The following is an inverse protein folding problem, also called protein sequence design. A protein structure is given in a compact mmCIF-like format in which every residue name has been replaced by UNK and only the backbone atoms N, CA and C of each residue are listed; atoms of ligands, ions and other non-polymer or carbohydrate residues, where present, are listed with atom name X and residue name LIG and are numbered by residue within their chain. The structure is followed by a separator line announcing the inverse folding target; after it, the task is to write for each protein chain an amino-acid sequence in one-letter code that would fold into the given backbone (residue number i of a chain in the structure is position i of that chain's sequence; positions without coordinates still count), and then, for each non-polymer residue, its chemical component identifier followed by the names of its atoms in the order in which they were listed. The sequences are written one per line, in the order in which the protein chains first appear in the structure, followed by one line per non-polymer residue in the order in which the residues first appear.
data_IF_271088392873
#
_entry.id   IF_271088392873
#
_cell.length_a   1.000
_cell.length_b   1.000
_cell.length_c   1.000
_cell.angle_alpha   90.00
_cell.angle_beta   90.00
_cell.angle_gamma   90.00
#
_symmetry.space_group_name_H-M   'P 1'
#
loop_
_entity.id
_entity.type
_entity.pdbx_description
1 polymer ?
#
# COMPACT_ATOMS: atom_id res chain seq x y z
N UNK A 1 -3.83 -5.15 21.88
CA UNK A 1 -4.44 -5.11 20.46
C UNK A 1 -5.68 -3.80 20.78
N UNK A 2 -6.42 -3.70 21.99
CA UNK A 2 -7.26 -2.29 22.58
C UNK A 2 -6.78 -1.34 22.36
N UNK A 3 -5.10 -1.23 23.17
CA UNK A 3 -5.19 0.06 22.47
C UNK A 3 -4.90 0.93 21.37
N UNK A 4 -4.34 -0.33 20.60
CA UNK A 4 -4.28 0.36 19.10
C UNK A 4 -5.94 0.04 17.66
N UNK A 5 -6.54 -0.84 18.50
CA UNK A 5 -7.36 -1.24 17.41
C UNK A 5 -8.72 -0.73 17.90
N UNK A 6 -8.81 -0.27 19.01
CA UNK A 6 -10.38 0.07 19.17
C UNK A 6 -9.87 1.40 20.31
N UNK A 7 -9.14 1.21 21.38
CA UNK A 7 -9.28 3.06 21.91
C UNK A 7 -8.63 3.93 20.91
N UNK A 8 -8.13 4.24 19.88
CA UNK A 8 -8.01 5.29 19.18
C UNK A 8 -8.63 6.13 18.58
N UNK A 9 -8.79 7.61 19.27
CA UNK A 9 -9.93 8.20 18.47
C UNK A 9 -9.44 8.86 17.79
N UNK A 10 -8.09 9.04 16.77
CA UNK A 10 -8.13 9.43 15.93
C UNK A 10 -7.75 8.24 14.80
N UNK A 11 -7.70 8.49 13.93
CA UNK A 11 -7.25 7.29 12.68
C UNK A 11 -6.13 8.03 11.61
N UNK A 12 -6.11 9.53 11.90
CA UNK A 12 -4.69 10.06 11.11
C UNK A 12 -4.61 11.53 11.70
N UNK A 13 -5.10 12.60 10.92
CA UNK A 13 -4.61 13.96 11.47
C UNK A 13 -6.14 14.89 11.61
N UNK A 14 -7.31 14.30 11.18
CA UNK A 14 -8.82 15.26 11.22
C UNK A 14 -9.07 15.40 12.64
N UNK A 15 -10.02 16.46 12.78
CA UNK A 15 -10.33 16.96 14.04
C UNK A 15 -10.56 16.07 15.40
N UNK A 16 -10.35 16.12 16.25
CA UNK A 16 -10.42 15.57 17.52
C UNK A 16 -12.48 15.93 17.74
N UNK A 17 -13.34 14.43 17.91
CA UNK A 17 -14.58 14.79 17.80
C UNK A 17 -15.12 13.94 18.67
N UNK A 18 -16.24 13.70 19.34
CA UNK A 18 -16.77 13.12 20.41
C UNK A 18 -17.48 11.86 19.48
N UNK A 19 -17.21 11.25 18.51
CA UNK A 19 -18.07 10.07 17.63
C UNK A 19 -18.44 9.31 18.12
N UNK A 20 -17.82 8.63 19.24
CA UNK A 20 -18.32 7.27 19.51
C UNK A 20 -19.66 7.42 19.98
N UNK A 21 -20.02 8.13 20.39
CA UNK A 21 -21.62 8.14 20.86
C UNK A 21 -22.24 8.02 19.76
N UNK A 22 -21.79 9.20 18.84
CA UNK A 22 -22.85 9.26 17.62
C UNK A 22 -23.03 7.78 16.79
N UNK A 23 -21.73 7.28 16.85
CA UNK A 23 -21.75 6.01 15.81
C UNK A 23 -22.28 4.91 16.66
N UNK A 24 -21.91 4.92 18.00
CA UNK A 24 -22.55 3.79 18.45
C UNK A 24 -24.53 3.48 18.58
N UNK A 25 -24.41 4.88 19.35
CA UNK A 25 -26.26 5.48 19.11
C UNK A 25 -26.80 4.95 17.54
N UNK A 26 -26.13 5.35 16.69
CA UNK A 26 -26.67 4.93 14.88
C UNK A 26 -26.46 3.64 15.20
N UNK A 27 -26.00 2.41 15.12
CA UNK A 27 -25.10 1.09 15.01
C UNK A 27 -25.26 0.44 15.90
N UNK A 28 -25.56 0.40 16.90
CA UNK A 28 -25.49 -0.74 18.37
C UNK A 28 -26.71 -1.51 17.70
N UNK A 29 -27.77 -0.78 18.04
CA UNK A 29 -29.45 -1.73 18.45
C UNK A 29 -29.53 -2.36 16.35
N UNK A 30 -29.19 -1.50 15.23
CA UNK A 30 -28.63 -2.25 14.28
C UNK A 30 -28.01 -3.56 14.24
N UNK A 31 -27.30 -3.19 14.74
CA UNK A 31 -25.35 -4.69 14.94
C UNK A 31 -26.63 -5.77 15.72
N UNK A 32 -27.01 -5.36 17.03
CA UNK A 32 -27.71 -6.51 18.01
C UNK A 32 -29.07 -7.06 17.06
N UNK A 33 -29.80 -6.54 16.21
CA UNK A 33 -30.81 -6.72 15.37
C UNK A 33 -30.08 -7.89 13.95
N UNK A 34 -29.29 -7.42 13.44
CA UNK A 34 -28.72 -8.18 12.53
C UNK A 34 -28.08 -9.86 13.32
N UNK A 35 -27.42 -9.78 14.28
CA UNK A 35 -26.42 -10.45 14.86
C UNK A 35 -26.29 -11.29 16.43
N UNK A 36 -26.43 -11.84 16.92
CA UNK A 36 -26.86 -12.19 17.93
C UNK A 36 -25.35 -13.12 18.73
N UNK A 37 -24.14 -13.60 17.54
CA UNK A 37 -23.04 -14.43 18.29
C UNK A 37 -21.93 -13.66 18.59
N UNK A 38 -20.54 -14.10 18.45
CA UNK A 38 -19.66 -13.92 19.10
C UNK A 38 -18.43 -13.57 18.31
N UNK A 39 -19.00 -14.02 17.00
CA UNK A 39 -17.77 -13.99 15.67
C UNK A 39 -17.76 -12.34 15.37
N UNK A 40 -17.06 -11.75 15.55
CA UNK A 40 -16.75 -10.40 14.77
C UNK A 40 -16.80 -10.08 13.52
N UNK A 41 -16.00 -11.45 12.61
CA UNK A 41 -16.18 -11.70 11.01
C UNK A 41 -17.58 -11.60 10.70
N UNK A 42 -18.02 -12.42 10.97
CA UNK A 42 -19.66 -12.43 11.04
C UNK A 42 -20.29 -11.09 11.03
N UNK A 43 -19.89 -10.72 12.18
CA UNK A 43 -21.02 -9.23 13.06
C UNK A 43 -20.65 -8.11 11.62
N UNK A 44 -19.39 -8.31 11.55
CA UNK A 44 -19.23 -7.22 10.40
C UNK A 44 -19.41 -7.46 8.81
N UNK A 45 -19.85 -8.51 8.65
CA UNK A 45 -20.26 -9.08 7.34
C UNK A 45 -21.36 -8.29 7.13
N UNK A 46 -22.39 -8.94 8.14
CA UNK A 46 -24.04 -8.71 8.22
C UNK A 46 -23.92 -7.07 8.22
N UNK A 47 -23.30 -6.61 9.24
CA UNK A 47 -23.62 -4.74 8.96
C UNK A 47 -22.76 -4.11 7.85
N UNK A 48 -21.50 -4.68 7.55
CA UNK A 48 -21.08 -4.10 6.30
C UNK A 48 -22.92 -4.51 5.00
N UNK A 49 -23.25 -5.50 5.25
CA UNK A 49 -24.36 -5.92 3.85
C UNK A 49 -25.53 -4.47 3.97
N UNK A 50 -25.99 -4.67 5.80
CA UNK A 50 -26.37 -3.49 6.01
C UNK A 50 -26.69 -1.77 5.56
N UNK A 51 -25.09 -1.58 5.57
CA UNK A 51 -24.67 0.07 5.59
C UNK A 51 -24.92 0.09 3.81
N UNK A 52 -24.44 -0.75 3.18
CA UNK A 52 -24.58 -0.66 1.59
C UNK A 52 -25.75 -0.53 1.08
N UNK A 53 -26.37 -1.20 1.66
CA UNK A 53 -28.21 -1.33 1.28
C UNK A 53 -28.88 0.24 1.90
N UNK A 54 -28.75 0.34 3.17
CA UNK A 54 -29.03 2.21 4.08
C UNK A 54 -28.56 2.84 3.04
N UNK A 55 -27.14 3.35 3.06
CA UNK A 55 -26.72 4.72 1.93
C UNK A 55 -25.42 3.91 1.66
N UNK A 56 -25.23 3.37 0.17
CA UNK A 56 -23.98 3.13 -0.08
C UNK A 56 -22.75 4.44 -0.35
N UNK A 57 -21.86 4.04 -0.03
CA UNK A 57 -20.54 5.24 -0.06
C UNK A 57 -20.35 5.71 -1.36
N UNK A 58 -20.33 7.16 -1.44
CA UNK A 58 -20.18 7.59 -3.21
C UNK A 58 -18.44 7.85 -2.64
N UNK A 59 -17.95 6.85 -3.81
CA UNK A 59 -16.59 6.71 -4.43
C UNK A 59 -16.17 7.84 -5.13
N UNK A 60 -15.39 8.64 -4.43
CA UNK A 60 -14.82 9.86 -5.50
C UNK A 60 -13.04 9.90 -5.33
N UNK A 61 -12.21 10.14 -6.12
CA UNK A 61 -11.07 10.41 -5.82
C UNK A 61 -10.68 11.68 -6.08
N UNK A 62 -11.53 12.59 -6.59
CA UNK A 62 -11.66 13.87 -6.49
C UNK A 62 -11.69 14.67 -5.45
N UNK A 63 -11.90 14.10 -4.42
CA UNK A 63 -11.78 14.06 -2.63
C UNK A 63 -10.73 13.62 -2.11
N UNK A 64 -9.81 13.92 -3.00
CA UNK A 64 -8.27 13.48 -2.52
C UNK A 64 -8.01 14.84 -1.11
N UNK A 65 -8.47 14.86 -0.26
CA UNK A 65 -8.47 15.74 1.18
C UNK A 65 -8.01 14.77 2.02
N UNK A 66 -7.43 15.75 3.29
CA UNK A 66 -6.88 15.09 4.73
C UNK A 66 -7.75 14.02 5.08
N UNK A 67 -7.80 13.39 6.40
CA UNK A 67 -8.80 12.82 6.80
C UNK A 67 -10.05 13.87 7.42
N UNK A 68 -11.40 12.87 6.50
CA UNK A 68 -12.45 13.98 6.82
C UNK A 68 -13.30 14.13 7.78
N UNK A 69 -12.71 13.39 9.21
CA UNK A 69 -13.44 13.61 10.22
C UNK A 69 -14.45 12.72 10.52
N UNK A 70 -15.18 12.25 11.64
CA UNK A 70 -16.15 11.76 12.13
C UNK A 70 -17.26 11.53 11.47
N UNK A 71 -17.63 13.55 11.68
CA UNK A 71 -19.09 13.69 12.10
C UNK A 71 -19.26 13.66 10.39
N UNK A 72 -18.33 14.37 9.63
CA UNK A 72 -18.80 14.70 8.28
C UNK A 72 -18.61 13.15 7.67
N UNK A 73 -18.12 11.98 7.97
CA UNK A 73 -18.67 10.91 6.76
C UNK A 73 -19.52 10.24 7.42
N UNK A 74 -19.89 10.41 8.95
CA UNK A 74 -21.57 9.58 9.52
C UNK A 74 -22.24 10.89 8.95
N UNK A 75 -22.47 11.62 8.48
CA UNK A 75 -23.46 12.53 7.50
C UNK A 75 -23.62 11.97 6.10
N UNK A 76 -22.19 12.13 5.09
CA UNK A 76 -22.40 12.38 4.07
C UNK A 76 -21.96 11.14 3.16
N UNK A 77 -21.05 9.98 3.78
CA UNK A 77 -20.14 8.72 2.85
C UNK A 77 -20.28 9.29 1.93
N UNK A 78 -19.06 10.21 2.02
CA UNK A 78 -18.57 10.28 0.13
C UNK A 78 -17.04 10.94 0.53
N UNK A 79 -16.05 10.49 -0.49
CA UNK A 79 -14.76 10.40 -0.47
C UNK A 79 -13.68 9.22 -1.07
N UNK A 80 -12.52 9.44 -1.23
CA UNK A 80 -11.72 8.08 -1.51
C UNK A 80 -11.91 7.04 -0.71
N UNK A 81 -10.50 5.91 -0.97
CA UNK A 81 -10.35 5.05 -0.41
C UNK A 81 -10.30 4.81 1.01
N UNK A 82 -9.34 6.54 1.29
CA UNK A 82 -9.16 6.63 2.72
C UNK A 82 -10.14 7.06 3.58
N UNK A 83 -11.11 7.28 2.91
CA UNK A 83 -12.54 8.31 3.90
C UNK A 83 -13.31 7.32 4.00
N UNK A 84 -13.42 6.40 2.98
CA UNK A 84 -14.31 4.97 3.18
C UNK A 84 -13.51 4.14 4.01
N UNK A 85 -12.11 3.84 4.33
CA UNK A 85 -11.49 3.35 5.70
C UNK A 85 -12.09 3.84 7.01
N UNK A 86 -12.12 5.04 7.05
CA UNK A 86 -12.13 5.80 8.28
C UNK A 86 -13.13 5.45 8.57
N UNK A 87 -14.06 5.70 7.83
CA UNK A 87 -15.76 5.99 8.55
C UNK A 87 -15.97 4.06 8.72
N UNK A 88 -15.56 3.19 8.17
CA UNK A 88 -15.08 1.24 8.71
C UNK A 88 -14.63 1.95 9.65
N UNK A 89 -13.46 2.33 9.83
CA UNK A 89 -12.90 2.29 11.63
C UNK A 89 -13.59 2.83 12.28
N UNK A 90 -14.20 3.93 12.14
CA UNK A 90 -15.22 4.76 12.89
C UNK A 90 -16.83 3.64 13.55
N UNK A 91 -17.24 2.92 12.58
CA UNK A 91 -18.04 2.38 13.24
C UNK A 91 -17.58 1.16 13.54
N UNK A 92 -17.00 -0.08 13.32
CA UNK A 92 -16.38 -0.59 13.85
C UNK A 92 -15.95 -0.66 15.48
N UNK A 93 -14.73 0.78 16.03
CA UNK A 93 -14.35 0.87 16.66
C UNK A 93 -15.03 1.64 18.07
N UNK A 94 -16.78 2.25 17.51
CA UNK A 94 -17.62 2.67 18.27
C UNK A 94 -18.56 1.14 18.83
N UNK A 95 -18.17 0.25 18.13
CA UNK A 95 -19.08 -1.45 18.32
C UNK A 95 -17.97 -2.19 19.17
N UNK A 96 -17.07 -1.58 19.16
CA UNK A 96 -16.02 -2.44 19.96
C UNK A 96 -15.06 -3.51 19.37
N UNK A 97 -15.67 -3.56 17.90
CA UNK A 97 -15.03 -4.56 17.00
C UNK A 97 -13.52 -3.84 16.49
N UNK A 98 -12.54 -4.72 16.90
CA UNK A 98 -11.10 -4.45 16.99
C UNK A 98 -10.88 -3.89 15.10
N UNK A 99 -10.58 -2.75 14.73
CA UNK A 99 -10.34 -2.50 13.80
C UNK A 99 -9.03 -1.81 13.05
N UNK A 100 -8.10 -1.55 11.86
CA UNK A 100 -7.54 -0.76 11.32
C UNK A 100 -7.48 -0.74 9.99
N UNK A 101 -6.44 -0.08 9.57
CA UNK A 101 -6.14 0.43 7.62
C UNK A 101 -4.95 -0.09 8.14
N UNK A 102 -4.51 -0.87 6.35
CA UNK A 102 -3.49 -1.15 6.18
C UNK A 102 -3.58 -0.53 4.47
N UNK A 103 -2.20 -0.43 4.15
CA UNK A 103 -2.08 0.42 3.16
C UNK A 103 -0.57 -0.38 2.52
N UNK A 104 -0.82 -0.12 1.20
CA UNK A 104 0.99 -0.21 0.32
C UNK A 104 0.83 1.15 -0.10
N UNK A 105 2.61 2.05 -0.72
CA UNK A 105 2.35 3.14 -0.78
C UNK A 105 2.08 3.75 -2.19
N UNK A 106 2.69 2.39 -2.99
CA UNK A 106 2.94 2.29 -4.18
C UNK A 106 3.03 0.86 -4.76
N UNK A 107 1.72 0.85 -5.82
CA UNK A 107 1.42 -0.81 -5.90
C UNK A 107 2.17 -0.74 -7.47
N UNK A 108 2.65 -2.76 -7.59
CA UNK A 108 3.22 -3.10 -8.77
C UNK A 108 2.81 -2.39 -10.20
N UNK A 109 3.26 -2.15 -11.51
CA UNK A 109 2.43 -1.42 -12.17
C UNK A 109 1.18 -0.02 -12.27
N UNK A 110 1.35 0.21 -10.96
CA UNK A 110 0.60 1.23 -10.80
C UNK A 110 0.90 2.83 -10.31
N UNK A 111 0.30 3.88 -10.43
CA UNK A 111 0.79 4.91 -9.71
C UNK A 111 0.78 5.09 -8.22
N UNK A 112 -0.77 4.97 -8.14
CA UNK A 112 -1.20 5.38 -6.88
C UNK A 112 -1.06 3.80 -5.94
N UNK A 113 -0.83 4.37 -4.38
CA UNK A 113 -0.84 3.30 -3.40
C UNK A 113 -2.88 3.22 -3.15
N UNK A 114 -2.45 2.20 -2.31
CA UNK A 114 -4.19 1.62 -2.20
C UNK A 114 -4.21 1.79 -0.63
N UNK A 115 -5.00 2.06 0.30
CA UNK A 115 -5.90 1.17 1.57
C UNK A 115 -7.36 0.62 1.70
N UNK A 116 -7.23 0.14 2.60
CA UNK A 116 -8.64 -1.20 3.22
C UNK A 116 -8.30 -0.97 4.95
N UNK A 117 -9.79 -1.50 4.98
CA UNK A 117 -9.59 -2.52 6.27
C UNK A 117 -9.06 -3.66 6.75
N UNK A 118 -8.79 -3.91 7.92
CA UNK A 118 -8.66 -5.04 9.02
C UNK A 118 -8.82 -5.32 9.68
N UNK A 119 -9.40 -6.35 9.99
CA UNK A 119 -10.10 -6.32 12.11
C UNK A 119 -9.20 -7.61 12.04
N UNK A 120 -9.31 -7.41 13.80
CA UNK A 120 -8.51 -8.51 14.20
C UNK A 120 -9.79 -9.50 14.96
N UNK A 121 -9.39 -10.79 14.36
CA UNK A 121 -10.77 -11.37 14.77
C UNK A 121 -10.56 -12.58 16.23
N UNK A 122 -11.64 -13.01 16.60
CA UNK A 122 -11.47 -13.54 17.93
C UNK A 122 -10.46 -14.78 18.44
N UNK A 123 -9.96 -15.47 17.23
CA UNK A 123 -8.65 -16.15 17.16
C UNK A 123 -7.06 -15.59 17.45
N UNK A 124 -6.92 -14.40 16.97
CA UNK A 124 -5.81 -13.34 17.06
C UNK A 124 -5.46 -12.78 15.62
N UNK A 125 -6.06 -13.94 14.67
CA UNK A 125 -5.73 -13.57 13.73
C UNK A 125 -6.35 -11.81 12.65
N UNK A 126 -5.99 -11.69 11.76
CA UNK A 126 -5.93 -10.68 11.28
C UNK A 126 -6.72 -10.73 9.67
N UNK A 127 -7.98 -10.21 9.12
CA UNK A 127 -9.00 -10.73 8.39
C UNK A 127 -8.88 -9.07 7.72
N UNK A 128 -8.56 -9.07 6.05
CA UNK A 128 -8.51 -7.88 5.32
C UNK A 128 -9.88 -7.70 4.91
N UNK A 129 -10.28 -6.59 4.47
CA UNK A 129 -11.71 -6.46 3.68
C UNK A 129 -11.83 -5.09 3.22
N UNK A 130 -12.62 -5.03 2.19
CA UNK A 130 -12.92 -3.69 2.04
C UNK A 130 -14.50 -3.71 2.45
N UNK A 131 -15.01 -2.60 3.09
CA UNK A 131 -16.35 -2.82 3.57
C UNK A 131 -17.52 -2.38 2.73
N UNK A 132 -17.44 -1.74 2.02
CA UNK A 132 -17.91 -1.13 0.22
C UNK A 132 -18.04 -2.15 -0.34
N UNK A 133 -17.21 -3.03 -0.74
CA UNK A 133 -17.61 -3.81 -2.34
C UNK A 133 -16.99 -5.35 -1.60
N UNK A 134 -16.37 -5.89 -0.68
CA UNK A 134 -15.83 -6.81 -0.29
C UNK A 134 -16.94 -7.49 0.83
N UNK A 135 -17.38 -8.91 0.78
CA UNK A 135 -18.01 -9.62 1.87
C UNK A 135 -16.61 -9.59 2.52
N UNK A 136 -17.06 -9.86 4.36
CA UNK A 136 -16.21 -10.06 5.33
C UNK A 136 -15.92 -11.91 5.66
N UNK A 137 -14.55 -12.45 5.00
CA UNK A 137 -14.13 -13.34 5.71
C UNK A 137 -12.98 -13.76 6.05
N UNK A 138 -12.60 -14.54 6.31
CA UNK A 138 -11.44 -15.40 7.08
C UNK A 138 -10.72 -16.08 5.83
N UNK A 139 -9.23 -15.58 5.50
CA UNK A 139 -8.63 -16.06 4.24
C UNK A 139 -9.07 -15.12 2.59
N UNK A 140 -9.79 -13.89 2.82
CA UNK A 140 -10.10 -13.38 1.92
C UNK A 140 -9.07 -12.85 1.41
N UNK A 141 -8.58 -12.35 -0.35
CA UNK A 141 -7.91 -11.79 -0.83
C UNK A 141 -8.76 -10.67 -1.57
N UNK A 142 -7.92 -9.61 -1.88
CA UNK A 142 -8.39 -8.80 -3.24
C UNK A 142 -7.51 -9.50 -4.70
N UNK A 143 -6.32 -10.11 -4.59
CA UNK A 143 -5.70 -10.27 -5.86
C UNK A 143 -4.78 -9.49 -6.10
N UNK A 144 -4.29 -8.29 -5.13
CA UNK A 144 -3.91 -7.29 -5.72
C UNK A 144 -2.46 -7.39 -5.25
N UNK A 145 -1.52 -7.17 -5.97
CA UNK A 145 -0.04 -7.06 -6.01
C UNK A 145 0.48 -5.66 -5.05
N UNK A 146 0.91 -5.88 -4.20
CA UNK A 146 1.43 -5.15 -3.14
C UNK A 146 2.86 -4.53 -2.92
N UNK A 147 3.68 -5.35 -3.09
CA UNK A 147 5.24 -5.84 -2.28
C UNK A 147 5.56 -5.52 -1.57
N UNK A 148 5.15 -4.66 -0.51
CA UNK A 148 4.85 -4.23 1.00
C UNK A 148 3.55 -4.13 1.41
N UNK A 149 3.13 -4.56 2.87
CA UNK A 149 1.96 -3.89 3.50
C UNK A 149 2.36 -3.27 4.78
N UNK A 150 1.62 -2.18 5.13
CA UNK A 150 1.69 -1.55 6.52
C UNK A 150 0.50 -1.35 6.98
N UNK A 151 0.43 -1.26 8.32
CA UNK A 151 -0.88 -1.16 8.76
C UNK A 151 -0.17 0.11 9.86
N UNK A 152 -1.55 0.85 10.10
CA UNK A 152 -1.44 2.12 10.62
C UNK A 152 -2.18 1.68 12.19
N UNK A 153 -0.43 2.45 12.47
CA UNK A 153 -0.62 1.97 14.12
C UNK A 153 -1.09 3.75 15.12
N UNK A 154 -1.45 3.36 15.96
CA UNK A 154 -1.97 4.79 17.30
C UNK A 154 -0.26 5.02 17.87
N UNK A 155 0.21 3.72 18.54
CA UNK A 155 1.54 4.13 19.09
C UNK A 155 2.76 3.89 18.20
N UNK A 156 4.11 4.92 18.26
CA UNK A 156 4.96 4.98 17.69
C UNK A 156 5.77 3.41 17.87
N UNK A 157 6.35 3.14 16.81
CA UNK A 157 6.90 1.75 16.26
C UNK A 157 8.53 2.34 16.02
N UNK A 158 8.67 1.85 17.48
CA UNK A 158 10.66 2.56 17.11
C UNK A 158 11.34 1.59 16.80
N UNK A 159 11.22 0.49 16.81
CA UNK A 159 12.61 -0.31 16.02
C UNK A 159 12.59 0.39 15.08
N UNK A 160 12.40 0.23 13.88
CA UNK A 160 12.69 0.93 12.24
C UNK A 160 12.97 2.53 12.67
N UNK A 161 12.72 3.49 13.47
CA UNK A 161 12.73 4.69 13.24
C UNK A 161 13.75 5.53 14.40
N UNK A 162 14.64 5.07 14.78
CA UNK A 162 15.40 6.04 15.84
C UNK A 162 16.20 6.46 15.09
N UNK A 163 16.93 6.09 14.15
CA UNK A 163 18.37 6.66 13.04
C UNK A 163 17.33 6.93 11.80
N UNK A 164 16.55 6.54 11.28
CA UNK A 164 15.86 6.78 10.20
C UNK A 164 14.90 7.77 9.97
N UNK A 165 14.31 8.03 11.32
CA UNK A 165 12.52 9.21 10.96
C UNK A 165 13.74 10.88 10.65
N UNK A 166 15.26 10.77 12.02
CA UNK A 166 15.85 12.21 11.96
C UNK A 166 16.87 12.10 10.48
N UNK A 167 16.60 11.68 9.46
CA UNK A 167 17.45 11.74 8.04
C UNK A 167 16.79 12.22 6.96
N UNK A 168 17.05 13.53 6.62
CA UNK A 168 16.28 13.75 5.21
C UNK A 168 16.35 13.06 3.96
N UNK A 169 17.49 12.02 4.33
CA UNK A 169 17.94 11.50 2.76
C UNK A 169 16.43 10.42 3.01
N UNK A 170 15.87 10.46 3.88
CA UNK A 170 14.45 8.99 3.55
C UNK A 170 13.48 10.01 3.23
N UNK A 171 12.48 9.05 2.69
CA UNK A 171 11.16 10.18 2.20
C UNK A 171 10.15 9.59 3.10
N UNK A 172 8.90 10.60 3.37
CA UNK A 172 7.76 9.88 3.32
C UNK A 172 7.17 9.73 2.80
N UNK A 173 6.50 8.40 2.69
CA UNK A 173 6.40 7.79 3.91
C UNK A 173 7.32 6.60 4.64
N UNK A 174 8.27 6.33 4.18
CA UNK A 174 9.37 5.18 4.53
C UNK A 174 10.01 5.92 6.16
N UNK A 175 9.70 6.80 6.41
CA UNK A 175 10.23 7.11 8.12
C UNK A 175 8.95 7.73 8.78
N UNK A 176 7.56 7.22 8.14
CA UNK A 176 6.36 7.14 9.21
C UNK A 176 6.52 6.69 10.95
N UNK A 177 6.58 6.85 11.61
CA UNK A 177 6.43 6.41 13.19
C UNK A 177 5.23 5.07 13.17
N UNK A 178 4.35 5.62 12.67
CA UNK A 178 2.71 5.25 12.55
C UNK A 178 2.67 4.27 11.96
N UNK A 179 3.84 3.61 11.17
CA UNK A 179 3.31 2.48 10.28
C UNK A 179 4.55 1.06 10.54
N UNK A 180 3.34 0.32 10.82
CA UNK A 180 4.22 -0.98 11.28
C UNK A 180 3.93 -2.03 9.93
N UNK A 181 5.35 -2.66 9.69
CA UNK A 181 5.21 -4.01 8.69
C UNK A 181 4.40 -4.83 8.84
N UNK A 182 3.19 -4.94 8.13
CA UNK A 182 2.91 -6.60 8.04
C UNK A 182 2.40 -7.67 6.91
N UNK A 183 3.33 -7.15 6.40
CA UNK A 183 3.74 -8.27 5.23
C UNK A 183 3.57 -9.48 5.40
N UNK A 184 4.06 -9.65 6.31
CA UNK A 184 3.70 -11.40 6.55
C UNK A 184 2.54 -11.58 7.40
N UNK A 185 1.47 -10.83 7.35
CA UNK A 185 -0.10 -11.19 7.11
C UNK A 185 -0.30 -11.54 6.44
N UNK A 186 0.26 -11.26 5.19
CA UNK A 186 -0.52 -11.44 3.84
C UNK A 186 -0.07 -12.12 2.76
N UNK A 187 1.39 -12.38 3.03
CA UNK A 187 2.35 -13.58 2.29
C UNK A 187 3.56 -14.20 3.31
N UNK A 188 3.94 -15.33 2.96
CA UNK A 188 4.83 -16.00 3.53
C UNK A 188 6.18 -15.46 4.32
N UNK A 189 6.25 -15.05 5.61
CA UNK A 189 7.62 -14.67 5.70
C UNK A 189 9.06 -14.99 5.56
N UNK A 190 9.73 -13.95 4.90
CA UNK A 190 11.35 -14.17 4.06
C UNK A 190 12.17 -13.33 4.72
N UNK A 191 13.03 -13.44 4.24
CA UNK A 191 14.19 -12.41 4.29
C UNK A 191 15.12 -12.32 3.37
N UNK A 192 15.05 -11.35 2.14
CA UNK A 192 15.19 -11.36 1.19
C UNK A 192 16.50 -10.02 1.28
N UNK A 193 17.98 -10.73 0.69
CA UNK A 193 19.27 -10.67 0.50
C UNK A 193 19.71 -10.34 -0.76
N UNK A 194 20.17 -8.44 -0.77
CA UNK A 194 20.14 -8.17 -2.45
C UNK A 194 22.12 -8.10 -2.70
N UNK A 195 22.38 -8.28 -3.62
CA UNK A 195 23.59 -7.61 -4.35
C UNK A 195 23.62 -6.24 -4.74
N UNK A 196 24.50 -5.31 -4.20
CA UNK A 196 24.23 -3.46 -4.55
C UNK A 196 25.53 -3.75 -5.34
N UNK A 197 25.38 -2.44 -6.26
CA UNK A 197 26.78 -2.28 -7.26
C UNK A 197 27.62 -1.63 -5.95
N UNK A 198 29.13 -2.21 -6.39
CA UNK A 198 29.82 -1.89 -5.80
C UNK A 198 30.51 -0.43 -5.81
N UNK A 199 30.12 0.32 -7.01
CA UNK A 199 30.23 1.32 -6.88
C UNK A 199 29.50 2.50 -5.63
N UNK A 200 28.54 1.84 -5.00
CA UNK A 200 27.25 2.54 -4.42
C UNK A 200 27.42 2.05 -3.17
N UNK A 201 28.01 3.47 -2.72
CA UNK A 201 28.23 3.77 -1.34
C UNK A 201 27.55 4.32 -0.33
N UNK A 202 26.56 4.01 0.40
CA UNK A 202 25.37 5.07 0.63
C UNK A 202 24.58 4.28 1.80
N UNK A 203 24.35 5.16 3.15
CA UNK A 203 24.09 4.60 3.89
C UNK A 203 22.47 4.01 3.74
N UNK A 204 21.94 4.26 3.05
CA UNK A 204 20.49 3.24 3.05
C UNK A 204 20.51 3.20 1.70
N UNK A 205 19.70 1.49 1.23
CA UNK A 205 18.81 1.25 0.57
C UNK A 205 17.64 1.34 0.48
N UNK A 206 16.31 1.74 -0.43
CA UNK A 206 15.40 1.33 -0.59
C UNK A 206 15.50 0.11 -1.52
N UNK A 207 13.87 -0.65 -1.27
CA UNK A 207 13.23 -1.59 -2.86
C UNK A 207 12.50 -0.88 -2.88
N UNK A 208 12.43 -0.69 -4.18
CA UNK A 208 11.52 -0.18 -5.32
C UNK A 208 10.75 -0.81 -6.29
N UNK A 209 8.86 -0.90 -6.80
CA UNK A 209 8.67 -1.17 -7.36
C UNK A 209 8.37 -0.52 -8.74
N UNK A 210 8.04 -0.81 -9.79
CA UNK A 210 7.89 -0.18 -10.58
C UNK A 210 6.54 -0.16 -11.05
N UNK A 211 6.60 1.69 -11.26
CA UNK A 211 4.76 2.00 -11.62
C UNK A 211 4.90 3.01 -12.75
N UNK A 212 4.06 3.08 -13.01
CA UNK A 212 3.28 4.06 -14.18
C UNK A 212 4.27 5.36 -14.05
N UNK A 213 4.73 6.03 -13.19
CA UNK A 213 5.04 7.08 -12.67
C UNK A 213 6.77 6.57 -12.59
N UNK A 214 7.50 5.27 -12.40
CA UNK A 214 8.98 5.34 -12.46
C UNK A 214 8.98 4.14 -11.43
N UNK A 215 10.51 4.20 -10.71
CA UNK A 215 10.87 3.49 -10.15
C UNK A 215 10.29 3.95 -8.53
N UNK A 216 9.36 3.37 -7.96
CA UNK A 216 9.35 3.97 -6.56
C UNK A 216 9.69 3.12 -5.54
N UNK A 217 10.11 3.76 -4.44
CA UNK A 217 10.52 3.42 -3.22
C UNK A 217 8.85 3.11 -2.30
N UNK A 218 9.09 1.65 -1.46
CA UNK A 218 8.12 1.31 -0.97
C UNK A 218 9.03 0.54 0.56
N UNK A 219 9.91 0.01 0.59
CA UNK A 219 10.88 -0.07 1.98
C UNK A 219 12.43 0.24 1.87
N UNK A 220 12.98 0.33 3.06
CA UNK A 220 14.51 1.11 3.38
C UNK A 220 14.89 0.07 4.25
N UNK A 221 16.29 0.25 3.66
CA UNK A 221 17.35 -0.82 4.63
C UNK A 221 18.61 0.07 4.72
N UNK A 222 19.28 -0.57 5.45
CA UNK A 222 20.73 -0.47 5.77
C UNK A 222 21.53 -0.93 5.05
N UNK A 223 22.35 -0.26 3.89
CA UNK A 223 23.69 -1.01 3.26
C UNK A 223 24.70 -1.59 4.24
N UNK A 224 25.13 -2.98 4.04
CA UNK A 224 26.05 -3.56 4.86
C UNK A 224 27.35 -3.56 3.60
N UNK A 225 28.00 -3.32 3.49
CA UNK A 225 29.16 -3.76 1.91
C UNK A 225 28.41 -3.75 1.27
N UNK A 226 28.34 -4.59 0.33
CA UNK A 226 27.85 -4.76 -1.01
C UNK A 226 26.52 -4.75 -1.02
N UNK A 227 25.72 -5.39 0.12
CA UNK A 227 24.40 -5.93 0.24
C UNK A 227 23.34 -5.17 1.20
N UNK A 228 22.09 -5.60 0.50
CA UNK A 228 21.11 -5.36 1.31
C UNK A 228 20.09 -6.20 1.40
N UNK A 229 19.56 -6.17 2.95
CA UNK A 229 18.57 -7.06 3.12
C UNK A 229 17.09 -6.60 3.86
N UNK A 230 16.05 -7.08 2.74
CA UNK A 230 14.86 -6.33 3.35
C UNK A 230 14.17 -7.67 3.47
N UNK A 231 13.08 -7.49 4.93
CA UNK A 231 11.93 -8.54 5.53
C UNK A 231 11.11 -8.65 5.00
N UNK A 232 10.15 -9.74 4.86
CA UNK A 232 8.94 -9.88 4.20
C UNK A 232 8.62 -9.42 2.93
N UNK A 233 8.96 -9.62 1.53
CA UNK A 233 8.60 -8.81 0.78
C UNK A 233 7.73 -9.77 -0.17
N UNK A 234 6.46 -9.23 -0.79
CA UNK A 234 5.84 -9.98 -2.08
C UNK A 234 6.64 -10.91 -2.49
N UNK A 235 6.29 -12.04 -3.05
CA UNK A 235 6.41 -13.07 -3.77
C UNK A 235 6.27 -12.71 -5.42
N UNK A 236 6.96 -13.44 -6.57
CA UNK A 236 6.21 -12.96 -7.37
C UNK A 236 6.56 -11.11 -8.34
N UNK A 237 7.08 -10.29 -7.40
CA UNK A 237 6.95 -9.16 -8.12
C UNK A 237 8.30 -8.81 -8.54
N UNK A 238 8.24 -8.02 -9.30
CA UNK A 238 9.81 -7.46 -9.95
C UNK A 238 10.50 -6.13 -9.19
N UNK A 239 11.08 -6.14 -8.64
CA UNK A 239 11.46 -4.96 -7.22
C UNK A 239 13.59 -4.55 -8.08
N UNK A 240 13.66 -3.11 -7.68
CA UNK A 240 14.89 -2.72 -8.52
C UNK A 240 15.55 -1.77 -6.87
N UNK A 241 16.50 -2.44 -6.89
CA UNK A 241 17.37 -2.07 -5.79
C UNK A 241 17.58 -0.17 -6.11
N UNK A 242 17.38 0.64 -5.16
CA UNK A 242 17.15 2.09 -5.38
C UNK A 242 18.22 2.90 -4.20
N UNK A 243 18.37 4.24 -4.32
CA UNK A 243 19.58 4.97 -3.58
C UNK A 243 18.78 6.12 -3.73
N UNK A 244 18.64 7.09 -2.70
CA UNK A 244 18.60 8.86 -3.32
C UNK A 244 19.62 9.71 -3.65
N UNK A 245 19.68 10.30 -4.98
CA UNK A 245 21.33 10.64 -5.03
C UNK A 245 21.35 11.65 -4.61
N UNK A 246 19.75 13.00 -3.84
CA UNK A 246 19.25 14.14 -3.75
C UNK A 246 18.97 15.14 -4.52
N UNK A 247 18.58 14.88 -5.66
CA UNK A 247 17.50 15.01 -7.29
C UNK A 247 16.69 13.80 -7.50
N UNK A 248 16.88 12.64 -7.46
CA UNK A 248 16.17 11.18 -8.38
C UNK A 248 16.61 10.05 -7.43
N UNK A 249 15.97 9.02 -7.70
CA UNK A 249 15.96 7.62 -7.20
C UNK A 249 16.57 7.14 -8.52
N UNK A 250 17.68 6.97 -8.14
CA UNK A 250 18.79 5.34 -8.88
C UNK A 250 19.32 4.77 -8.69
N UNK A 251 18.80 3.61 -9.30
CA UNK A 251 19.64 2.00 -9.32
C UNK A 251 20.65 1.90 -8.53
N UNK A 252 20.42 0.71 -7.54
CA UNK A 252 21.75 0.79 -6.91
C UNK A 252 22.27 -1.16 -6.66
N UNK A 253 21.30 -1.36 -8.18
CA UNK A 253 21.96 -2.70 -8.73
C UNK A 253 21.04 -3.20 -9.52
N UNK A 254 21.21 -4.86 -10.29
CA UNK A 254 20.49 -4.91 -11.29
C UNK A 254 18.53 -4.90 -10.44
N UNK A 255 17.69 -5.02 -11.41
CA UNK A 255 16.43 -5.84 -11.01
C UNK A 255 16.35 -6.87 -10.39
N UNK A 256 15.14 -7.51 -10.04
CA UNK A 256 15.56 -8.53 -9.56
C UNK A 256 14.17 -8.81 -8.74
N UNK A 257 13.38 -10.11 -9.11
CA UNK A 257 12.41 -11.34 -8.84
C UNK A 257 12.60 -11.91 -7.61
N UNK A 258 11.59 -11.85 -6.63
CA UNK A 258 11.49 -12.73 -5.52
C UNK A 258 11.00 -13.91 -5.47
N UNK A 259 11.00 -15.15 -5.70
CA UNK A 259 9.95 -16.66 -5.86
C UNK A 259 9.38 -16.67 -4.65
N UNK A 260 8.49 -17.72 -4.30
CA UNK A 260 7.95 -18.29 -3.85
C UNK A 260 8.37 -18.99 -2.15
N UNK A 261 10.18 -19.14 -2.71
CA UNK A 261 10.87 -19.63 -1.47
C UNK A 261 11.84 -18.52 -0.69
N UNK A 262 11.51 -16.96 -1.40
CA UNK A 262 12.28 -15.62 -1.05
C UNK A 262 13.72 -16.11 -1.82
N UNK A 263 13.86 -16.72 -3.36
CA UNK A 263 14.99 -16.74 -3.63
C UNK A 263 15.00 -15.72 -4.82
N UNK A 264 16.37 -15.05 -4.86
CA UNK A 264 16.14 -14.03 -5.72
C UNK A 264 17.23 -14.33 -7.23
N UNK A 265 16.14 -13.66 -7.92
CA UNK A 265 16.97 -13.84 -9.72
C UNK A 265 16.90 -12.78 -10.11
N UNK A 266 17.79 -12.52 -10.21
CA UNK A 266 18.63 -11.13 -11.19
C UNK A 266 18.24 -10.96 -12.86
N UNK A 267 18.01 -9.66 -12.69
CA UNK A 267 17.39 -9.76 -14.50
C UNK A 267 18.61 -8.59 -15.09
N UNK A 268 19.67 -9.78 -15.25
CA UNK A 268 20.47 -8.74 -15.86
C UNK A 268 20.80 -8.78 -17.55
N UNK A 269 21.11 -7.54 -18.32
CA UNK A 269 20.82 -7.64 -19.53
C UNK A 269 21.78 -8.30 -20.41
N UNK A 270 21.28 -8.98 -20.97
CA UNK A 270 22.47 -10.17 -22.23
C UNK A 270 22.18 -8.91 -23.53
N UNK A 271 23.89 -8.25 -23.24
CA UNK A 271 23.83 -7.84 -25.22
C UNK A 271 23.81 -8.44 -26.03
N UNK A 272 24.28 -9.99 -25.98
CA UNK A 272 24.61 -11.10 -27.27
C UNK A 272 22.84 -11.55 -27.32
N UNK A 273 21.62 -11.57 -26.67
CA UNK A 273 20.28 -11.50 -27.25
C UNK A 273 19.80 -10.50 -27.53
N UNK A 274 19.91 -10.84 -29.30
CA UNK A 274 18.70 -9.56 -29.92
C UNK A 274 17.38 -10.27 -30.02
N UNK A 275 16.65 -9.58 -30.00
CA UNK A 275 14.54 -9.74 -30.06
C UNK A 275 13.96 -8.86 -30.50
N UNK A 276 13.12 -8.99 -30.93
CA UNK A 276 11.90 -8.05 -31.37
C UNK A 276 10.96 -7.91 -29.93
N UNK A 277 10.55 -6.98 -29.69
CA UNK A 277 9.46 -6.48 -28.92
C UNK A 277 8.09 -5.98 -29.16
N UNK A 278 6.95 -6.47 -28.91
CA UNK A 278 5.87 -5.87 -29.72
C UNK A 278 5.53 -5.07 -28.09
N UNK A 279 5.61 -4.00 -28.42
CA UNK A 279 5.42 -2.57 -27.27
C UNK A 279 3.50 -2.52 -27.64
N UNK A 280 2.66 -2.81 -26.52
CA UNK A 280 1.33 -2.08 -26.50
C UNK A 280 0.77 -1.31 -25.13
N UNK A 281 0.25 -0.44 -25.67
CA UNK A 281 -0.03 0.13 -24.14
C UNK A 281 -1.52 0.40 -24.08
N UNK A 282 -1.96 0.08 -23.07
CA UNK A 282 -3.28 0.08 -22.23
C UNK A 282 -3.39 1.54 -21.79
N UNK A 283 -4.02 2.40 -21.93
CA UNK A 283 -4.33 3.36 -21.15
C UNK A 283 -6.31 3.17 -21.03
N UNK A 284 -6.60 3.54 -19.25
CA UNK A 284 -7.38 3.61 -18.83
C UNK A 284 -7.93 5.38 -18.65
N UNK A 285 -7.88 5.76 -20.11
CA UNK A 285 -7.44 7.16 -20.16
C UNK A 285 -9.25 7.55 -20.88
N UNK A 286 -9.71 9.34 -20.04
CA UNK A 286 -11.03 9.30 -20.80
C UNK A 286 -10.56 9.37 -21.90
N UNK A 287 -11.51 8.95 -22.84
CA UNK A 287 -12.02 8.96 -24.19
C UNK A 287 -11.14 10.24 -25.12
N UNK A 288 -11.34 11.47 -24.66
CA UNK A 288 -10.21 12.31 -25.18
C UNK A 288 -8.40 12.62 -24.80
N UNK A 289 -8.48 11.60 -24.24
CA UNK A 289 -6.85 11.32 -24.29
C UNK A 289 -6.42 10.02 -25.12
N UNK A 290 -7.24 9.32 -25.79
CA UNK A 290 -6.86 8.24 -26.70
C UNK A 290 -6.11 9.19 -28.05
N UNK A 291 -6.50 9.95 -28.69
CA UNK A 291 -6.08 10.77 -29.97
C UNK A 291 -4.64 11.42 -29.77
N UNK A 292 -3.82 11.10 -28.61
CA UNK A 292 -2.56 12.35 -27.92
C UNK A 292 -1.51 11.10 -27.38
N UNK A 293 -2.27 10.18 -27.82
CA UNK A 293 -1.46 9.03 -26.91
C UNK A 293 -0.78 7.71 -27.73
N UNK A 294 -1.63 7.83 -29.19
CA UNK A 294 -1.76 7.10 -29.68
C UNK A 294 -0.50 7.21 -30.63
N UNK A 295 0.49 5.67 -30.78
CA UNK A 295 1.62 5.85 -31.79
C UNK A 295 1.64 6.47 -33.26
N UNK A 296 2.19 6.96 -33.65
CA UNK A 296 1.98 7.82 -34.64
C UNK A 296 3.29 6.66 -35.77
N UNK A 297 2.95 6.49 -37.02
CA UNK A 297 4.19 6.22 -38.16
C UNK A 297 4.99 6.91 -37.94
N UNK A 298 6.28 6.46 -37.88
CA UNK A 298 7.22 7.56 -37.51
C UNK A 298 8.25 7.87 -36.39
N UNK A 299 7.28 7.00 -35.26
CA UNK A 299 7.98 7.53 -33.86
C UNK A 299 9.09 6.02 -33.46
N UNK A 300 9.89 6.74 -33.25
CA UNK A 300 10.91 5.64 -33.11
C UNK A 300 10.95 5.37 -31.25
N UNK A 301 11.41 3.85 -30.71
CA UNK A 301 11.27 3.61 -29.93
C UNK A 301 13.12 3.87 -29.57
N UNK A 302 13.56 4.33 -28.38
CA UNK A 302 14.75 4.41 -27.87
C UNK A 302 14.70 3.78 -26.24
N UNK A 303 15.82 2.58 -26.04
CA UNK A 303 16.26 2.16 -25.06
C UNK A 303 17.74 2.59 -24.92
N UNK A 304 17.80 3.31 -23.74
CA UNK A 304 19.25 3.63 -22.57
C UNK A 304 19.42 3.00 -21.34
N UNK A 305 20.65 2.75 -20.92
CA UNK A 305 21.01 2.11 -20.21
C UNK A 305 21.22 3.49 -18.85
N UNK A 306 21.30 4.78 -19.46
CA UNK A 306 21.66 6.18 -18.62
C UNK A 306 20.00 6.60 -18.74
N UNK A 307 19.92 7.39 -17.44
CA UNK A 307 18.21 7.88 -16.97
C UNK A 307 18.58 9.07 -18.07
N UNK A 308 19.88 9.70 -18.47
CA UNK A 308 19.67 10.85 -19.34
C UNK A 308 19.99 10.60 -20.71
N UNK A 309 19.42 9.29 -21.55
CA UNK A 309 19.35 8.46 -22.72
C UNK A 309 20.60 9.45 -23.32
N UNK A 310 21.98 9.36 -22.70
CA UNK A 310 23.41 10.00 -23.11
C UNK A 310 23.67 8.72 -24.12
N UNK A 311 23.56 7.37 -23.87
CA UNK A 311 23.66 6.31 -24.33
C UNK A 311 22.46 5.73 -25.53
N UNK A 312 21.51 6.49 -25.97
CA UNK A 312 20.25 5.65 -26.26
C UNK A 312 20.83 5.12 -27.79
N UNK A 313 20.11 4.00 -28.01
CA UNK A 313 20.00 3.39 -29.14
C UNK A 313 18.50 3.36 -29.63
N UNK A 314 18.27 3.26 -30.92
CA UNK A 314 16.93 2.60 -31.31
C UNK A 314 16.68 1.24 -31.25
N UNK A 315 15.50 0.79 -30.40
CA UNK A 315 15.23 -0.22 -30.31
C UNK A 315 14.24 -1.07 -31.34
#
# INVERSE_FOLDING_TARGET
YFCELILPYRIGDEPLEEWRGWYRERYESILDSLYQGTDVVEATDRLGAYLRQEKDFRYSVELDLPHLGAGFLLANRVGSCEASCDFTVYVLRALGIPAATDIYHYGPGKGAGHVWNVLRDTTGGYVPFWFIQTKVERGGSDKREKGKVYRRCFGAQQEKVSGIRRDRCVPFPLKDPYLKDVTSDYFPANQVTIEIDPQVDKKYICLGVFTLEGCMPIDITVQKGNKATFMNVEPGILFQPLYDNGMKWVAAGYPFLVDEKGEVKYHKPDCAVKGSMDLSRKFLLRQYLKDYLSAVVGDKIEGANHSDFSDACLL
#
